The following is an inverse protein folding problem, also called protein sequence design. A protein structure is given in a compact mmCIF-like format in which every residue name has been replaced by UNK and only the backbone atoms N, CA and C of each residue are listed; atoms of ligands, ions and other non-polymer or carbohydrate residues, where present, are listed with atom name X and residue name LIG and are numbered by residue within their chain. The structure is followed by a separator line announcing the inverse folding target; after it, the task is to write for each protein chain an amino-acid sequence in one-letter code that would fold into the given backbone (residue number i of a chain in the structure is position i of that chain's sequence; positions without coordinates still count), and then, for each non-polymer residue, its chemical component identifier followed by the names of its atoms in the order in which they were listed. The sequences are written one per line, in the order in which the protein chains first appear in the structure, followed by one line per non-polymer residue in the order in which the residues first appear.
data_IF_043866676643
#
_entry.id   IF_043866676643
#
_cell.length_a   1.000
_cell.length_b   1.000
_cell.length_c   1.000
_cell.angle_alpha   90.00
_cell.angle_beta   90.00
_cell.angle_gamma   90.00
#
_symmetry.space_group_name_H-M   'P 1'
#
loop_
_entity.id
_entity.type
_entity.pdbx_description
1 polymer ?
#
# COMPACT_ATOMS: atom_id res chain seq x y z
N UNK A 1 -29.48 -9.14 8.75
CA UNK A 1 -29.57 -8.16 8.00
C UNK A 1 -29.57 -8.26 7.69
N UNK A 2 -29.45 -7.69 8.05
CA UNK A 2 -29.37 -7.27 7.20
C UNK A 2 -28.56 -6.87 6.18
N UNK A 3 -28.44 -6.84 5.88
CA UNK A 3 -27.70 -6.80 4.70
C UNK A 3 -27.04 -5.72 4.41
N UNK A 4 -27.25 -4.75 5.25
CA UNK A 4 -27.37 -3.05 4.83
C UNK A 4 -26.06 -2.99 6.14
N UNK A 5 -24.40 -3.63 5.53
CA UNK A 5 -23.21 -2.73 6.20
C UNK A 5 -23.65 -1.88 6.43
N UNK A 6 -22.57 -0.92 7.31
CA UNK A 6 -22.44 0.35 7.80
C UNK A 6 -21.55 1.02 6.36
N UNK A 7 -22.05 1.73 5.28
CA UNK A 7 -20.83 2.52 3.97
C UNK A 7 -19.97 3.27 4.96
N UNK A 8 -18.36 2.51 4.21
CA UNK A 8 -17.31 2.67 4.51
C UNK A 8 -16.91 3.64 3.68
N UNK A 9 -16.33 4.92 4.11
CA UNK A 9 -15.95 6.06 3.35
C UNK A 9 -14.58 6.58 3.45
N UNK A 10 -13.30 6.20 2.25
CA UNK A 10 -12.37 6.80 2.80
C UNK A 10 -12.55 8.20 1.87
N UNK A 11 -11.23 8.95 2.08
CA UNK A 11 -10.96 10.20 1.94
C UNK A 11 -10.31 9.57 0.27
N UNK A 12 -9.84 11.18 -0.12
CA UNK A 12 -8.23 11.24 -1.06
C UNK A 12 -7.16 10.79 -0.51
N UNK A 13 -6.58 11.22 0.55
CA UNK A 13 -5.43 11.00 1.35
C UNK A 13 -6.29 9.95 3.01
N UNK A 14 -5.03 9.09 3.30
CA UNK A 14 -5.80 8.22 4.54
C UNK A 14 -4.17 7.82 4.82
N UNK A 15 -4.18 7.61 5.84
CA UNK A 15 -3.38 6.50 7.27
C UNK A 15 -3.60 5.30 6.80
N UNK A 16 -2.13 4.78 6.24
CA UNK A 16 -2.81 3.50 6.00
C UNK A 16 -1.55 2.66 6.98
N UNK A 17 -2.12 0.97 7.83
CA UNK A 17 -1.67 0.03 8.43
C UNK A 17 -0.88 -0.69 7.50
N UNK A 18 0.07 -1.54 7.59
CA UNK A 18 1.00 -2.18 6.87
C UNK A 18 1.59 -3.26 7.73
N UNK A 19 0.34 -3.77 8.63
CA UNK A 19 0.92 -4.43 10.42
C UNK A 19 1.81 -5.90 10.23
N UNK A 20 2.21 -6.35 8.80
CA UNK A 20 3.09 -7.53 8.65
C UNK A 20 4.22 -6.91 8.52
N UNK A 21 4.39 -6.03 8.00
CA UNK A 21 5.98 -5.26 7.28
C UNK A 21 6.59 -4.44 8.50
N UNK A 22 5.57 -3.16 8.76
CA UNK A 22 6.38 -2.02 10.28
C UNK A 22 5.35 -2.26 10.85
N UNK A 23 5.37 -1.50 12.00
CA UNK A 23 4.83 -0.70 13.50
C UNK A 23 4.83 0.89 12.38
N UNK A 24 3.09 1.12 12.58
CA UNK A 24 3.42 2.92 12.28
C UNK A 24 2.55 2.76 10.80
N UNK A 25 2.34 3.81 10.17
CA UNK A 25 1.80 4.46 9.41
C UNK A 25 2.15 4.60 8.59
N UNK A 26 1.53 4.97 6.99
CA UNK A 26 2.12 5.14 5.83
C UNK A 26 0.99 6.53 5.14
N UNK A 27 1.34 7.24 4.85
CA UNK A 27 0.51 8.09 3.84
C UNK A 27 0.17 7.58 2.57
N UNK A 28 -0.86 7.40 2.14
CA UNK A 28 -1.86 6.58 1.52
C UNK A 28 -2.68 7.20 1.01
N UNK A 29 -2.06 7.74 -0.37
CA UNK A 29 -3.15 8.30 -1.95
C UNK A 29 -4.14 7.30 -2.13
N UNK A 30 -5.32 7.34 -1.95
CA UNK A 30 -6.46 6.44 -2.79
C UNK A 30 -6.43 7.12 -3.94
N UNK A 31 -6.22 6.03 -5.02
CA UNK A 31 -5.88 6.28 -6.89
C UNK A 31 -7.20 5.27 -7.38
N UNK A 32 -8.43 5.68 -7.58
CA UNK A 32 -8.78 4.47 -8.34
C UNK A 32 -8.91 4.79 -9.61
N UNK A 33 -7.94 5.58 -10.37
CA UNK A 33 -7.19 5.00 -11.54
C UNK A 33 -6.59 4.16 -11.85
N UNK A 34 -5.30 3.96 -10.34
CA UNK A 34 -4.93 3.05 -10.30
C UNK A 34 -5.64 1.68 -9.79
N UNK A 35 -5.22 0.44 -10.74
CA UNK A 35 -5.68 -0.70 -10.26
C UNK A 35 -5.02 -1.57 -8.87
N UNK A 36 -3.69 -1.63 -8.94
CA UNK A 36 -3.07 -1.89 -8.06
C UNK A 36 -2.33 -0.89 -6.80
N UNK A 37 -1.94 -1.60 -5.85
CA UNK A 37 -1.32 -0.26 -4.69
C UNK A 37 0.27 -0.50 -4.83
N UNK A 38 0.82 0.58 -4.86
CA UNK A 38 2.23 0.55 -5.07
C UNK A 38 2.77 1.11 -3.13
N UNK A 39 3.67 1.02 -3.45
CA UNK A 39 4.72 1.05 -2.12
C UNK A 39 5.97 1.75 -2.01
N UNK A 40 6.12 2.88 -1.77
CA UNK A 40 7.77 3.12 -1.98
C UNK A 40 8.56 1.76 -1.07
N UNK A 41 9.59 2.03 -1.40
CA UNK A 41 10.81 1.14 -0.90
C UNK A 41 12.13 1.94 -0.97
N UNK A 42 12.91 1.95 0.49
CA UNK A 42 14.25 2.93 0.23
C UNK A 42 15.32 1.79 -0.46
N UNK A 43 15.17 0.50 -1.09
CA UNK A 43 15.85 -0.79 -1.32
C UNK A 43 15.08 -1.68 -1.72
N UNK A 44 15.50 -2.50 -2.60
CA UNK A 44 14.91 -3.73 -3.08
C UNK A 44 15.97 -4.75 -4.01
N UNK A 45 15.87 -6.20 -3.39
CA UNK A 45 16.70 -6.81 -3.99
C UNK A 45 15.90 -8.27 -3.93
N UNK A 46 16.36 -8.94 -5.52
CA UNK A 46 16.05 -10.47 -5.05
C UNK A 46 17.11 -11.45 -4.72
N UNK A 47 16.38 -12.14 -3.99
CA UNK A 47 16.79 -13.76 -3.78
C UNK A 47 15.93 -15.02 -3.67
N UNK A 48 17.01 -16.16 -4.02
CA UNK A 48 16.26 -17.48 -3.75
C UNK A 48 16.57 -18.13 -2.71
N UNK A 49 15.61 -18.81 -2.48
CA UNK A 49 15.95 -19.94 -1.38
C UNK A 49 14.71 -20.34 -1.40
N UNK A 50 15.72 -22.18 -1.58
CA UNK A 50 14.85 -23.36 -1.88
C UNK A 50 13.69 -23.43 -3.29
N UNK A 51 14.49 -22.77 -4.13
CA UNK A 51 13.70 -22.75 -4.96
C UNK A 51 12.47 -21.27 -5.57
N UNK A 52 12.51 -20.63 -4.20
CA UNK A 52 11.44 -19.55 -4.30
C UNK A 52 12.29 -18.37 -3.99
N UNK A 53 11.15 -17.63 -4.93
CA UNK A 53 11.81 -15.71 -5.23
C UNK A 53 11.60 -15.61 -3.86
N UNK A 54 12.11 -14.68 -3.48
CA UNK A 54 11.86 -13.67 -2.50
C UNK A 54 12.46 -12.25 -2.89
N UNK A 55 11.39 -10.84 -2.44
CA UNK A 55 12.20 -10.30 -2.28
C UNK A 55 12.70 -9.74 -1.19
N UNK A 56 13.47 -8.86 -0.87
CA UNK A 56 14.22 -7.89 0.64
C UNK A 56 13.79 -6.78 -0.11
N UNK A 57 13.17 -6.09 1.32
CA UNK A 57 13.12 -4.51 0.96
C UNK A 57 13.20 -3.64 2.17
N UNK A 58 13.04 -2.24 2.20
CA UNK A 58 13.49 -1.43 3.27
C UNK A 58 12.17 -0.45 3.36
N UNK A 59 11.52 -0.27 3.97
CA UNK A 59 10.25 0.24 4.88
C UNK A 59 10.52 1.49 5.49
N UNK A 60 9.75 2.22 5.25
CA UNK A 60 10.24 3.56 6.10
C UNK A 60 8.55 4.23 6.25
N UNK A 61 8.04 4.29 7.98
CA UNK A 61 6.72 4.62 8.10
C UNK A 61 6.92 6.39 8.11
N UNK A 62 7.99 7.01 8.33
CA UNK A 62 8.31 7.71 8.28
C UNK A 62 8.63 8.83 8.46
N UNK A 63 8.78 10.51 8.34
CA UNK A 63 10.44 11.15 7.32
C UNK A 63 10.52 12.37 9.05
N UNK A 64 11.36 12.11 8.96
CA UNK A 64 12.30 11.16 9.66
C UNK A 64 11.79 10.12 10.34
N UNK A 65 11.95 8.32 10.01
CA UNK A 65 11.95 7.59 10.93
C UNK A 65 12.91 6.15 10.23
N UNK A 66 12.46 5.24 11.29
CA UNK A 66 13.75 4.27 10.93
C UNK A 66 13.18 3.59 9.85
N UNK A 67 14.00 2.64 9.05
CA UNK A 67 13.61 1.80 8.21
C UNK A 67 13.32 0.43 8.40
N UNK A 68 12.81 -0.27 8.37
CA UNK A 68 12.41 -1.40 8.45
C UNK A 68 12.57 -2.74 7.50
N UNK A 69 13.46 -3.66 7.80
CA UNK A 69 13.64 -4.83 6.72
C UNK A 69 12.60 -5.79 6.89
N UNK A 70 11.75 -6.47 5.06
CA UNK A 70 10.75 -7.07 5.20
C UNK A 70 11.72 -7.81 3.99
N UNK A 71 10.78 -9.01 4.11
CA UNK A 71 11.30 -10.22 2.91
C UNK A 71 10.32 -11.08 2.91
N UNK A 72 9.77 -10.94 1.95
CA UNK A 72 8.57 -11.30 1.31
C UNK A 72 9.05 -12.53 0.07
N UNK A 73 8.10 -13.54 -0.20
CA UNK A 73 7.95 -14.12 -1.42
C UNK A 73 7.18 -13.07 -2.69
N UNK A 74 7.68 -13.17 -3.62
CA UNK A 74 7.37 -12.70 -5.30
C UNK A 74 6.14 -13.46 -5.40
N UNK A 75 5.15 -12.38 -5.22
CA UNK A 75 3.84 -12.94 -6.32
C UNK A 75 3.72 -12.77 -7.35
N UNK A 76 4.47 -11.71 -7.92
CA UNK A 76 4.54 -11.80 -9.35
C UNK A 76 5.54 -10.51 -9.81
N UNK A 77 5.70 -10.44 -11.30
CA UNK A 77 6.15 -10.10 -11.79
C UNK A 77 5.43 -9.25 -12.97
N UNK A 78 5.17 -7.69 -12.99
CA UNK A 78 4.39 -7.28 -14.21
C UNK A 78 4.80 -5.92 -14.58
N UNK A 79 4.79 -5.40 -16.07
CA UNK A 79 4.92 -4.05 -16.52
C UNK A 79 3.71 -3.30 -15.55
N UNK A 80 3.63 -2.34 -15.28
CA UNK A 80 3.03 -1.44 -14.65
C UNK A 80 3.20 -0.23 -15.48
N UNK A 81 2.15 1.01 -15.92
CA UNK A 81 2.13 1.65 -17.06
C UNK A 81 1.95 3.10 -16.14
N UNK A 82 2.57 4.36 -16.11
CA UNK A 82 2.39 5.48 -15.29
C UNK A 82 1.15 6.45 -16.02
N UNK A 83 0.96 6.91 -15.22
CA UNK A 83 0.18 7.88 -16.01
C UNK A 83 0.98 8.97 -17.77
N UNK A 84 2.15 9.32 -17.39
CA UNK A 84 2.74 9.15 -19.07
C UNK A 84 2.63 7.93 -19.95
N UNK A 85 2.57 6.98 -19.47
CA UNK A 85 1.76 5.97 -20.49
C UNK A 85 3.28 5.30 -20.47
N UNK A 86 4.88 5.46 -19.82
CA UNK A 86 6.06 4.64 -19.52
C UNK A 86 5.55 3.37 -18.53
N UNK A 87 6.38 2.20 -19.58
CA UNK A 87 5.79 0.88 -18.45
C UNK A 87 7.24 0.82 -17.94
N UNK A 88 7.35 0.38 -16.90
CA UNK A 88 8.28 -0.36 -16.10
C UNK A 88 7.97 -1.69 -15.10
N UNK A 89 9.12 -2.85 -15.06
CA UNK A 89 8.75 -3.86 -14.81
C UNK A 89 8.87 -3.66 -13.24
N UNK A 90 7.87 -4.26 -12.15
CA UNK A 90 7.73 -3.96 -10.61
C UNK A 90 7.25 -5.54 -10.03
N UNK A 91 8.00 -5.30 -9.50
CA UNK A 91 7.63 -7.07 -8.03
C UNK A 91 6.94 -6.84 -7.10
N UNK A 92 5.79 -7.78 -7.18
CA UNK A 92 4.32 -7.76 -6.64
C UNK A 92 4.57 -8.38 -5.79
N UNK A 93 3.73 -8.00 -3.95
CA UNK A 93 4.15 -9.24 -2.71
C UNK A 93 2.54 -9.09 -1.94
N UNK A 94 2.72 -9.96 -1.37
CA UNK A 94 1.05 -10.12 -0.82
C UNK A 94 1.29 -9.46 0.61
N UNK A 95 0.58 -8.87 1.16
CA UNK A 95 0.59 -8.11 2.70
C UNK A 95 -0.72 -7.99 3.29
N UNK A 96 -0.96 -7.63 4.04
CA UNK A 96 -2.29 -7.08 4.78
C UNK A 96 -2.45 -5.36 4.80
N UNK A 97 -3.17 -4.90 4.32
CA UNK A 97 -3.72 -3.66 4.12
C UNK A 97 -4.61 -3.53 5.03
N UNK A 98 -4.59 -2.41 6.37
CA UNK A 98 -4.94 -1.96 7.30
C UNK A 98 -5.35 -0.64 6.96
N UNK A 99 -7.11 -0.05 6.97
CA UNK A 99 -8.18 0.78 7.29
C UNK A 99 -9.05 1.08 8.41
N UNK A 100 -8.46 1.72 9.24
CA UNK A 100 -8.84 2.03 10.32
C UNK A 100 -8.93 0.71 11.44
N UNK A 101 -10.22 0.15 11.14
CA UNK A 101 -10.30 -1.13 11.92
C UNK A 101 -10.34 -2.57 10.42
N UNK A 102 -10.32 -1.96 9.37
CA UNK A 102 -11.24 -3.12 8.59
C UNK A 102 -9.78 -3.24 8.25
N UNK A 103 -9.33 -4.47 7.39
CA UNK A 103 -8.14 -5.00 6.49
C UNK A 103 -8.11 -5.81 6.28
N UNK A 104 -7.31 -6.09 4.94
CA UNK A 104 -7.74 -7.05 3.63
C UNK A 104 -6.19 -7.55 3.41
N UNK A 105 -6.04 -8.82 2.99
CA UNK A 105 -5.19 -8.96 1.90
C UNK A 105 -4.74 -8.43 0.23
N UNK A 106 -3.80 -7.36 0.18
CA UNK A 106 -3.61 -7.31 -1.15
C UNK A 106 -2.39 -7.31 -1.60
N UNK A 107 -2.49 -7.42 -3.12
CA UNK A 107 -1.26 -6.86 -3.85
C UNK A 107 -0.78 -5.86 -3.79
N UNK A 108 0.48 -5.49 -3.53
CA UNK A 108 1.13 -3.92 -3.63
C UNK A 108 2.51 -4.50 -4.47
N UNK A 109 2.69 -3.17 -5.67
CA UNK A 109 4.15 -3.37 -5.88
C UNK A 109 4.79 -2.44 -5.09
N UNK A 110 6.36 -3.05 -5.71
CA UNK A 110 7.42 -1.95 -4.74
C UNK A 110 7.83 -0.83 -5.67
N UNK A 111 8.41 0.03 -5.68
CA UNK A 111 9.05 1.32 -6.29
C UNK A 111 9.45 2.50 -5.46
N UNK A 112 10.36 3.19 -6.60
CA UNK A 112 10.91 4.43 -5.66
C UNK A 112 10.03 5.76 -5.90
N UNK A 113 9.40 6.02 -4.67
CA UNK A 113 8.11 6.77 -4.64
C UNK A 113 8.81 8.24 -3.63
N UNK A 114 10.11 8.08 -2.85
CA UNK A 114 10.96 8.93 -2.10
C UNK A 114 10.33 10.65 -2.60
N UNK A 115 10.19 10.82 -3.82
CA UNK A 115 10.13 12.50 -4.26
C UNK A 115 8.29 12.50 -3.83
N UNK A 116 7.71 11.52 -3.51
CA UNK A 116 6.30 11.65 -3.60
C UNK A 116 5.61 11.97 -2.29
N UNK A 117 4.94 12.66 -2.02
CA UNK A 117 4.10 13.29 -1.08
C UNK A 117 3.93 11.98 -0.39
N UNK A 118 3.22 11.28 -0.73
CA UNK A 118 2.30 10.07 -0.56
C UNK A 118 3.20 8.44 -0.81
N UNK A 119 3.98 8.17 0.01
CA UNK A 119 4.59 6.54 -0.40
C UNK A 119 4.19 5.75 -0.65
N UNK A 120 2.65 5.99 -0.57
CA UNK A 120 1.59 4.35 -0.73
C UNK A 120 0.64 5.03 -1.83
N UNK A 121 0.19 4.58 -2.94
CA UNK A 121 -0.75 4.29 -3.60
C UNK A 121 -1.55 2.91 -3.24
N UNK A 122 -3.16 3.28 -2.81
CA UNK A 122 -3.76 2.36 -2.81
C UNK A 122 -5.18 2.12 -3.88
N UNK A 123 -4.68 0.88 -4.61
CA UNK A 123 -5.52 1.04 -6.17
C UNK A 123 -6.96 0.35 -5.88
N UNK A 124 -7.45 0.35 -6.74
CA UNK A 124 -9.17 0.07 -6.69
C UNK A 124 -9.56 -1.19 -6.47
N UNK A 125 -8.27 -2.04 -6.92
CA UNK A 125 -8.85 -3.36 -6.64
C UNK A 125 -8.31 -4.20 -5.05
N UNK A 126 -7.66 -3.76 -4.36
CA UNK A 126 -7.60 -3.06 -2.85
C UNK A 126 -9.05 -3.32 -2.16
N UNK A 127 -9.49 -2.20 -2.56
CA UNK A 127 -10.59 -1.65 -2.23
C UNK A 127 -12.07 -1.52 -2.07
N UNK A 128 -12.14 -2.78 -3.78
CA UNK A 128 -13.46 -2.93 -4.28
C UNK A 128 -14.44 -3.58 -3.27
N UNK A 129 -16.04 -3.25 -3.62
CA UNK A 129 -16.67 -3.90 -2.71
C UNK A 129 -16.91 -4.06 -1.17
N UNK A 130 -15.98 -2.56 -0.60
CA UNK A 130 -15.80 -2.22 0.89
C UNK A 130 -15.83 -1.04 0.98
N UNK A 131 -15.28 -0.27 0.11
CA UNK A 131 -15.11 1.19 0.33
C UNK A 131 -15.36 1.96 -0.55
N UNK A 132 -16.22 3.64 -0.33
CA UNK A 132 -16.34 4.35 -1.10
C UNK A 132 -15.29 5.65 -1.50
N UNK A 133 -15.14 5.65 -1.94
CA UNK A 133 -14.03 7.08 -1.97
C UNK A 133 -14.54 8.44 -2.04
N UNK A 134 -14.54 9.65 -1.53
CA UNK A 134 -15.17 10.81 -1.10
C UNK A 134 -13.94 11.60 -1.46
N UNK A 135 -13.46 12.02 -2.76
CA UNK A 135 -12.21 12.92 -3.28
C UNK A 135 -12.55 14.61 -2.86
N UNK A 136 -13.00 14.59 -2.48
CA UNK A 136 -13.48 15.99 -1.87
C UNK A 136 -12.73 15.68 -0.20
N UNK A 137 -12.40 14.65 0.55
CA UNK A 137 -12.68 14.13 2.10
C UNK A 137 -10.84 14.16 2.06
N UNK A 138 -10.29 14.51 3.19
CA UNK A 138 -9.42 13.34 3.69
C UNK A 138 -9.04 12.95 4.86
N UNK A 139 -8.64 11.97 5.76
CA UNK A 139 -8.17 11.39 6.87
C UNK A 139 -9.23 11.47 7.31
N UNK A 140 -10.44 10.44 6.44
CA UNK A 140 -12.07 10.46 7.28
C UNK A 140 -11.69 9.23 8.53
N UNK A 141 -10.49 8.48 7.99
CA UNK A 141 -10.24 7.46 9.66
C UNK A 141 -8.94 7.90 10.80
N UNK A 142 -9.07 9.36 10.35
CA UNK A 142 -8.35 9.73 11.80
C UNK A 142 -7.37 10.68 11.19
N UNK A 143 -7.10 12.18 11.64
CA UNK A 143 -6.26 12.65 10.48
C UNK A 143 -4.49 12.13 11.32
N UNK A 144 -4.25 11.61 12.51
CA UNK A 144 -3.26 11.33 13.48
C UNK A 144 -3.68 10.52 14.12
N UNK A 145 -3.05 8.84 14.42
CA UNK A 145 -3.58 8.01 15.35
C UNK A 145 -2.25 8.19 15.93
N UNK A 146 -1.84 8.17 17.25
CA UNK A 146 -1.13 7.63 17.89
C UNK A 146 -0.91 6.22 17.41
N UNK A 147 0.20 5.99 16.71
CA UNK A 147 0.04 4.84 16.22
C UNK A 147 1.21 4.07 17.18
N UNK A 148 0.40 2.51 17.67
CA UNK A 148 1.08 1.78 18.43
C UNK A 148 2.24 1.13 17.62
#
# INVERSE_FOLDING_TARGET
MDGFEQTRVLGWSEWAGLPDLAPGRVLAKVDTGARSCSLHVDSQSLIVRDGIEYVQFELRTGTPGPTHACCLPVADRRVVTNSGGKGSERIFVRTVLKLGDWQREVEVNLVDRHRLRHPMLIGRAAIADAWLVDPAQRFLLGRRAPWP
#
